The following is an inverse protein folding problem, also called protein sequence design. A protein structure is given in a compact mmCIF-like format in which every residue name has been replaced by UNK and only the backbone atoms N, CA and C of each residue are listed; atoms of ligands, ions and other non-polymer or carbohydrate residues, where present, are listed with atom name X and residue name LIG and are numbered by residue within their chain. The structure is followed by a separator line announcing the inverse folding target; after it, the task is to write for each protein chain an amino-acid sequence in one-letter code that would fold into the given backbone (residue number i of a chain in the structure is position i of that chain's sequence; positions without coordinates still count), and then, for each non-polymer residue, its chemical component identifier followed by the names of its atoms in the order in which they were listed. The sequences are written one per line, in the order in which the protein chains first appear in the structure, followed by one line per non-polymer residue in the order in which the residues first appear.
data_IF_533892403474
#
_entry.id   IF_533892403474
#
_cell.length_a   1.000
_cell.length_b   1.000
_cell.length_c   1.000
_cell.angle_alpha   90.00
_cell.angle_beta   90.00
_cell.angle_gamma   90.00
#
_symmetry.space_group_name_H-M   'P 1'
#
loop_
_entity.id
_entity.type
_entity.pdbx_description
1 polymer ?
#
# COMPACT_ATOMS: atom_id res chain seq x y z
N UNK A 1 -16.58 63.47 7.65
CA UNK A 1 -17.65 63.64 7.56
C UNK A 1 -18.80 62.18 7.69
N UNK A 2 -18.97 61.85 8.79
CA UNK A 2 -20.87 62.00 9.01
C UNK A 2 -21.45 61.03 8.52
N UNK A 3 -22.42 60.23 9.13
CA UNK A 3 -22.81 60.18 10.67
C UNK A 3 -23.68 58.96 10.76
N UNK A 4 -23.39 57.63 11.66
CA UNK A 4 -24.09 57.25 12.92
C UNK A 4 -25.36 57.04 12.81
N UNK A 5 -25.95 56.38 13.96
CA UNK A 5 -27.15 55.89 14.37
C UNK A 5 -27.63 54.51 13.84
N UNK A 6 -27.52 53.64 14.68
CA UNK A 6 -27.81 53.39 16.38
C UNK A 6 -29.15 52.76 16.65
N UNK A 7 -29.28 51.51 17.38
CA UNK A 7 -30.34 50.86 18.00
C UNK A 7 -30.16 49.81 18.63
N UNK A 8 -29.94 49.46 19.82
CA UNK A 8 -29.52 48.58 20.74
C UNK A 8 -31.35 47.78 20.82
N UNK A 9 -31.59 47.70 22.85
CA UNK A 9 -31.68 46.02 22.45
C UNK A 9 -33.62 46.35 23.16
N UNK A 10 -33.63 44.84 23.23
CA UNK A 10 -34.89 44.57 24.24
C UNK A 10 -34.61 43.80 25.09
N UNK A 11 -35.12 44.14 26.62
CA UNK A 11 -34.72 43.33 27.72
C UNK A 11 -36.91 43.22 27.97
N UNK A 12 -37.45 42.26 28.70
CA UNK A 12 -38.25 42.01 29.66
C UNK A 12 -39.00 40.42 29.62
N UNK A 13 -38.85 39.94 30.61
CA UNK A 13 -39.08 40.14 32.52
C UNK A 13 -40.03 39.38 32.28
N UNK A 14 -40.49 38.43 33.27
CA UNK A 14 -41.62 38.39 33.91
C UNK A 14 -41.75 36.88 34.79
N UNK A 15 -41.15 36.71 35.72
CA UNK A 15 -41.31 35.69 36.64
C UNK A 15 -42.77 35.79 37.57
N UNK A 16 -43.15 34.19 37.72
CA UNK A 16 -44.20 34.49 38.77
C UNK A 16 -44.56 32.33 38.96
N UNK A 17 -44.06 32.42 40.66
CA UNK A 17 -44.27 31.40 41.59
C UNK A 17 -44.45 29.89 41.32
N UNK A 18 -44.00 29.06 41.92
CA UNK A 18 -44.23 28.46 43.32
C UNK A 18 -45.03 26.95 43.06
N UNK A 19 -44.26 25.99 42.95
CA UNK A 19 -45.34 24.92 43.76
C UNK A 19 -43.86 23.86 44.28
N UNK A 20 -44.73 23.90 46.34
CA UNK A 20 -43.50 23.33 46.77
C UNK A 20 -44.12 22.05 46.81
N UNK A 21 -43.65 20.48 46.80
CA UNK A 21 -44.28 19.66 47.43
C UNK A 21 -43.35 18.25 46.83
N UNK A 22 -43.17 18.19 48.54
CA UNK A 22 -41.55 17.19 48.40
C UNK A 22 -41.80 15.56 48.25
N UNK A 23 -40.70 14.97 48.42
CA UNK A 23 -40.68 13.46 49.17
C UNK A 23 -39.57 12.01 48.06
N UNK A 24 -38.24 12.38 48.39
CA UNK A 24 -37.83 10.62 48.00
C UNK A 24 -37.22 10.24 47.09
N UNK A 25 -36.56 10.59 46.62
CA UNK A 25 -35.62 9.82 45.48
C UNK A 25 -33.74 9.46 45.72
N UNK A 26 -33.97 8.41 45.52
CA UNK A 26 -32.71 7.41 45.73
C UNK A 26 -31.62 8.13 45.46
N UNK A 27 -30.94 7.96 45.69
CA UNK A 27 -29.07 8.30 44.68
C UNK A 27 -28.74 7.49 43.78
N UNK A 28 -29.15 8.13 42.70
CA UNK A 28 -29.20 7.74 41.12
C UNK A 28 -28.21 7.39 40.57
N UNK A 29 -27.80 5.69 40.18
CA UNK A 29 -26.71 5.57 40.01
C UNK A 29 -26.00 6.41 38.68
N UNK A 30 -24.70 6.60 38.92
CA UNK A 30 -24.38 7.41 37.57
C UNK A 30 -24.20 6.45 36.66
N UNK A 31 -24.81 6.68 35.43
CA UNK A 31 -24.80 6.21 34.24
C UNK A 31 -23.40 5.77 33.32
N UNK A 32 -23.19 4.64 33.93
CA UNK A 32 -21.71 3.97 33.39
C UNK A 32 -21.48 4.24 32.33
N UNK A 33 -20.87 5.40 31.66
CA UNK A 33 -20.23 4.87 30.33
C UNK A 33 -19.58 3.94 29.68
N UNK A 34 -20.55 3.14 28.58
CA UNK A 34 -19.52 2.21 28.08
C UNK A 34 -18.53 2.59 27.43
N UNK A 35 -17.93 2.04 28.03
CA UNK A 35 -16.30 2.04 27.17
C UNK A 35 -16.11 0.86 26.57
N UNK A 36 -16.45 1.60 24.41
CA UNK A 36 -16.12 0.95 23.77
C UNK A 36 -14.36 -0.13 23.55
N UNK A 37 -14.49 -1.19 24.21
CA UNK A 37 -13.06 -1.67 24.44
C UNK A 37 -12.67 -2.27 23.31
N UNK A 38 -11.29 -2.68 23.25
CA UNK A 38 -10.64 -3.16 21.46
C UNK A 38 -11.23 -5.08 21.18
N UNK A 39 -12.52 -5.38 20.51
CA UNK A 39 -12.26 -6.48 20.48
C UNK A 39 -11.48 -7.90 20.16
N UNK A 40 -11.40 -8.76 20.67
CA UNK A 40 -10.32 -10.03 20.50
C UNK A 40 -11.05 -10.18 19.24
N UNK A 41 -9.88 -10.91 18.47
CA UNK A 41 -10.22 -11.44 16.96
C UNK A 41 -9.50 -13.21 17.08
N UNK A 42 -8.93 -13.57 18.61
CA UNK A 42 -8.25 -15.11 18.37
C UNK A 42 -8.29 -14.93 20.14
N UNK A 43 -8.20 -16.55 19.61
CA UNK A 43 -8.35 -16.78 21.48
C UNK A 43 -6.60 -16.49 22.17
N UNK A 44 -6.74 -16.03 23.10
CA UNK A 44 -5.24 -15.38 24.34
C UNK A 44 -5.63 -15.61 25.31
N UNK A 45 -5.00 -15.21 26.17
CA UNK A 45 -4.81 -14.84 27.66
C UNK A 45 -4.69 -13.51 28.06
N UNK A 46 -5.87 -13.26 29.05
CA UNK A 46 -5.76 -12.10 29.87
C UNK A 46 -4.41 -11.64 30.84
N UNK A 47 -3.71 -10.32 30.49
CA UNK A 47 -2.46 -10.51 31.33
C UNK A 47 -2.87 -10.06 33.00
N UNK A 48 -4.28 -9.67 33.90
CA UNK A 48 -4.15 -9.59 34.39
C UNK A 48 -5.08 -10.73 35.75
N UNK A 49 -6.37 -11.59 34.65
CA UNK A 49 -6.72 -12.47 35.48
C UNK A 49 -6.17 -13.97 35.03
N UNK A 50 -5.42 -14.11 34.35
CA UNK A 50 -4.70 -15.48 33.22
C UNK A 50 -5.69 -16.37 32.98
N UNK A 51 -6.98 -15.76 32.96
CA UNK A 51 -7.78 -16.66 32.15
C UNK A 51 -8.04 -16.48 30.29
N UNK A 52 -8.46 -17.36 29.79
CA UNK A 52 -8.38 -17.56 28.17
C UNK A 52 -9.42 -16.14 27.98
N UNK A 53 -8.62 -15.37 26.84
CA UNK A 53 -9.55 -14.63 26.18
C UNK A 53 -10.27 -15.48 24.71
N UNK A 54 -11.44 -15.18 24.65
CA UNK A 54 -12.05 -15.44 23.23
C UNK A 54 -12.03 -14.33 22.34
N UNK A 55 -12.55 -14.59 20.92
CA UNK A 55 -12.93 -14.26 19.67
C UNK A 55 -14.17 -13.41 20.51
N UNK A 56 -14.01 -12.05 20.03
CA UNK A 56 -15.69 -11.11 20.35
C UNK A 56 -15.09 -10.46 21.86
N UNK A 57 -14.16 -10.61 22.66
CA UNK A 57 -14.37 -10.23 24.10
C UNK A 57 -13.94 -9.00 24.03
N UNK A 58 -14.22 -8.10 24.64
CA UNK A 58 -13.65 -6.87 25.08
C UNK A 58 -12.42 -6.69 25.26
N UNK A 59 -11.85 -6.33 24.96
CA UNK A 59 -9.96 -5.41 25.26
C UNK A 59 -9.64 -4.07 25.83
N UNK A 60 -8.69 -4.04 27.02
CA UNK A 60 -8.40 -2.64 27.33
C UNK A 60 -6.72 -3.30 27.54
N UNK A 61 -5.77 -2.37 26.54
CA UNK A 61 -4.35 -2.08 26.62
C UNK A 61 -3.53 -2.26 28.31
N UNK A 62 -3.13 -2.93 28.30
CA UNK A 62 -2.41 -2.65 29.91
C UNK A 62 -1.10 -1.64 29.20
N UNK A 63 -1.00 -0.75 30.12
CA UNK A 63 -0.19 0.53 30.62
C UNK A 63 1.06 -0.06 30.45
N UNK A 64 1.71 -0.95 30.88
CA UNK A 64 3.38 -1.74 31.18
C UNK A 64 3.14 -2.02 29.76
N UNK A 65 4.93 -1.56 28.96
CA UNK A 65 5.09 -2.62 27.62
C UNK A 65 5.67 -4.25 27.69
N UNK A 66 5.20 -5.06 27.01
CA UNK A 66 5.22 -6.07 27.16
C UNK A 66 6.93 -6.35 26.36
N UNK A 67 7.21 -7.97 26.09
CA UNK A 67 8.66 -8.01 25.58
C UNK A 67 8.46 -7.61 24.37
N UNK A 68 9.47 -7.41 24.00
CA UNK A 68 9.92 -7.10 22.86
C UNK A 68 9.17 -5.15 22.42
N UNK A 69 8.77 -4.63 23.51
CA UNK A 69 7.58 -3.07 23.10
C UNK A 69 6.17 -3.89 22.69
N UNK A 70 6.11 -5.13 22.08
CA UNK A 70 4.85 -5.55 22.32
C UNK A 70 3.59 -5.28 23.49
N UNK A 71 2.21 -4.34 22.25
CA UNK A 71 1.04 -4.29 23.18
C UNK A 71 1.06 -5.48 24.08
N UNK A 72 1.10 -5.56 25.59
CA UNK A 72 -0.39 -6.30 26.57
C UNK A 72 -1.20 -5.93 26.58
N UNK A 73 -2.79 -7.21 26.29
CA UNK A 73 -3.76 -6.70 26.33
C UNK A 73 -4.40 -7.93 27.78
N UNK A 74 -5.59 -7.18 28.17
CA UNK A 74 -6.52 -7.71 29.25
C UNK A 74 -8.18 -7.27 29.02
N UNK A 75 -8.81 -7.96 29.76
CA UNK A 75 -10.04 -7.77 29.70
C UNK A 75 -10.22 -6.83 30.07
N UNK A 76 -11.39 -5.65 28.89
CA UNK A 76 -11.76 -4.53 29.68
C UNK A 76 -12.30 -4.28 30.99
N UNK A 77 -12.84 -5.74 31.64
CA UNK A 77 -13.49 -5.90 32.51
C UNK A 77 -12.41 -5.89 34.02
N UNK A 78 -11.51 -6.56 33.42
CA UNK A 78 -10.15 -6.52 34.56
C UNK A 78 -9.86 -4.88 34.60
N UNK A 79 -9.54 -4.18 33.93
CA UNK A 79 -9.05 -3.04 33.52
C UNK A 79 -9.57 -2.57 33.99
N UNK A 80 -11.43 -2.28 34.25
CA UNK A 80 -12.22 -1.74 35.02
C UNK A 80 -11.88 -1.59 36.18
N UNK A 81 -11.48 -2.96 37.08
CA UNK A 81 -11.33 -2.98 38.41
C UNK A 81 -9.74 -2.58 38.92
N UNK A 82 -8.97 -2.30 38.17
CA UNK A 82 -8.24 -1.88 38.17
C UNK A 82 -7.75 -0.41 38.78
N UNK A 83 -8.64 0.03 38.41
CA UNK A 83 -8.62 1.97 38.51
C UNK A 83 -9.89 2.55 39.24
N UNK A 84 -10.01 3.46 39.95
CA UNK A 84 -11.17 3.91 40.87
C UNK A 84 -11.23 5.19 39.93
N UNK A 85 -11.99 5.08 38.43
CA UNK A 85 -11.99 6.30 37.46
C UNK A 85 -12.24 5.27 36.07
N UNK A 86 -12.47 6.56 35.27
CA UNK A 86 -12.83 6.46 33.56
C UNK A 86 -11.04 5.75 33.23
N UNK A 87 -11.64 4.79 32.41
CA UNK A 87 -10.25 3.98 31.46
C UNK A 87 -10.07 5.48 30.52
N UNK A 88 -8.80 5.85 30.39
CA UNK A 88 -8.44 6.84 29.12
C UNK A 88 -7.56 6.03 28.61
N UNK A 89 -8.46 5.98 27.27
CA UNK A 89 -7.41 5.05 26.03
C UNK A 89 -6.08 5.85 25.52
N UNK A 90 -4.97 5.09 25.58
CA UNK A 90 -3.73 5.71 25.50
C UNK A 90 -3.62 6.26 23.75
N UNK A 91 -2.32 6.97 23.76
CA UNK A 91 -2.65 8.00 22.58
C UNK A 91 -1.86 6.85 21.35
N UNK A 92 -1.99 7.44 20.29
CA UNK A 92 -1.68 6.27 19.08
C UNK A 92 -0.69 6.78 18.88
N UNK A 93 0.54 5.94 19.11
CA UNK A 93 1.69 6.22 18.56
C UNK A 93 2.22 6.28 17.46
N UNK A 94 1.68 5.66 16.41
CA UNK A 94 1.53 5.89 14.90
C UNK A 94 1.26 7.33 14.80
N UNK A 95 0.29 8.29 15.07
CA UNK A 95 -0.09 9.69 15.06
C UNK A 95 0.76 10.37 15.40
N UNK A 96 1.31 10.31 16.65
CA UNK A 96 1.80 11.29 17.09
C UNK A 96 3.05 11.02 16.51
N UNK A 97 3.83 10.23 15.84
CA UNK A 97 5.28 10.01 15.06
C UNK A 97 5.16 10.62 13.72
N UNK A 98 3.89 10.27 12.77
CA UNK A 98 3.86 10.63 11.67
C UNK A 98 2.43 11.33 11.48
N UNK A 99 1.64 12.07 12.58
CA UNK A 99 0.76 12.78 12.27
C UNK A 99 -0.50 12.33 11.68
N UNK A 100 -0.62 11.41 11.31
CA UNK A 100 -1.58 10.30 10.42
C UNK A 100 -1.70 8.91 10.95
N UNK A 101 -2.64 7.95 11.15
CA UNK A 101 -2.89 6.75 11.31
C UNK A 101 -4.17 5.83 10.46
N UNK A 102 -3.14 4.80 10.20
CA UNK A 102 -3.80 3.86 8.91
C UNK A 102 -5.50 3.69 9.32
N UNK A 103 -5.48 3.46 10.83
CA UNK A 103 -6.84 3.36 11.35
C UNK A 103 -7.99 4.59 11.22
N UNK A 104 -7.12 5.62 10.42
CA UNK A 104 -8.33 7.14 10.91
C UNK A 104 -8.87 7.24 12.22
N UNK A 105 -10.46 7.99 12.07
CA UNK A 105 -11.05 7.91 13.26
C UNK A 105 -11.53 6.63 13.64
N UNK A 106 -11.40 5.53 13.02
CA UNK A 106 -11.67 4.04 13.85
C UNK A 106 -10.51 3.28 14.56
N UNK A 107 -9.55 3.90 15.11
CA UNK A 107 -8.44 4.05 15.90
C UNK A 107 -9.21 3.71 16.97
N UNK A 108 -8.61 2.56 17.93
CA UNK A 108 -8.58 2.29 19.19
C UNK A 108 -8.41 3.54 20.30
N UNK A 109 -7.00 3.73 19.52
CA UNK A 109 -6.31 5.16 20.47
C UNK A 109 -6.60 6.07 19.83
N UNK A 110 -5.98 6.99 21.08
CA UNK A 110 -6.66 8.38 21.06
C UNK A 110 -5.77 9.09 19.99
N UNK A 111 -6.07 9.77 19.06
CA UNK A 111 -5.52 11.09 17.93
C UNK A 111 -5.77 12.46 18.29
N UNK A 112 -4.80 12.63 19.35
CA UNK A 112 -5.18 14.59 19.64
C UNK A 112 -4.64 15.01 18.26
N UNK A 113 -5.53 16.23 18.11
CA UNK A 113 -5.90 16.83 16.97
C UNK A 113 -4.55 17.87 16.41
N UNK A 114 -4.31 18.59 17.41
CA UNK A 114 -3.41 19.40 17.53
C UNK A 114 -1.78 19.14 17.08
N UNK A 115 -1.38 17.61 17.99
CA UNK A 115 -0.28 17.62 17.86
C UNK A 115 -0.42 16.48 16.33
N UNK A 116 -1.66 15.90 16.11
CA UNK A 116 -0.99 15.64 14.61
C UNK A 116 -1.41 16.51 13.81
N UNK A 117 -1.57 17.18 13.77
CA UNK A 117 -1.52 18.50 12.40
C UNK A 117 -0.10 19.09 12.99
N UNK A 118 0.41 19.76 14.19
CA UNK A 118 2.11 20.03 14.07
C UNK A 118 2.75 18.74 13.30
N UNK A 119 2.69 17.83 13.99
CA UNK A 119 3.51 16.85 13.23
C UNK A 119 3.56 16.62 12.00
N UNK A 120 2.45 16.70 11.07
CA UNK A 120 2.40 16.93 9.38
C UNK A 120 2.54 18.34 9.20
N UNK A 121 2.32 19.36 9.69
CA UNK A 121 3.54 20.66 9.26
C UNK A 121 5.09 20.44 9.55
N UNK A 122 5.81 19.89 10.32
CA UNK A 122 6.64 19.48 10.90
C UNK A 122 7.40 18.48 9.76
N UNK A 123 7.06 17.61 9.33
CA UNK A 123 7.56 16.53 8.37
C UNK A 123 7.31 16.98 7.15
N UNK A 124 6.30 18.17 6.88
CA UNK A 124 6.21 18.93 5.65
C UNK A 124 7.42 19.94 5.34
N UNK A 125 7.62 20.81 6.22
CA UNK A 125 8.93 21.58 6.14
C UNK A 125 10.10 20.83 6.27
N UNK A 126 10.48 19.73 6.63
CA UNK A 126 11.33 18.99 7.11
C UNK A 126 11.96 18.12 5.23
N UNK A 127 10.45 17.53 4.86
CA UNK A 127 10.17 17.35 3.59
C UNK A 127 10.67 18.26 2.35
N UNK A 128 10.56 19.95 2.70
CA UNK A 128 10.91 20.66 1.14
C UNK A 128 12.22 21.08 1.80
N UNK A 129 13.00 20.91 3.51
CA UNK A 129 14.40 21.58 3.44
C UNK A 129 15.18 20.75 2.89
N UNK A 130 14.57 19.17 2.76
CA UNK A 130 15.52 18.07 2.34
C UNK A 130 15.53 18.22 0.98
N UNK A 131 14.42 19.03 0.12
CA UNK A 131 14.73 18.72 -1.29
C UNK A 131 15.12 20.23 -1.76
N UNK A 132 15.33 21.38 -0.91
CA UNK A 132 16.14 22.32 -0.84
C UNK A 132 18.08 22.10 -0.90
N UNK A 133 17.96 20.90 0.02
CA UNK A 133 19.27 21.14 0.63
C UNK A 133 19.87 20.11 -0.47
N UNK A 134 19.24 18.82 -1.43
CA UNK A 134 19.80 18.11 -2.54
C UNK A 134 20.72 18.57 -3.03
N UNK A 135 21.78 17.96 -3.08
CA UNK A 135 23.43 18.61 -4.26
C UNK A 135 22.97 17.50 -5.23
N UNK A 136 23.60 18.16 -6.47
CA UNK A 136 23.87 17.07 -7.72
C UNK A 136 24.93 16.04 -7.57
N UNK A 137 24.78 14.97 -7.45
CA UNK A 137 25.71 14.07 -7.49
C UNK A 137 27.00 14.32 -8.52
N UNK A 138 28.30 13.44 -8.27
CA UNK A 138 29.31 13.66 -9.84
C UNK A 138 28.39 13.44 -10.96
N UNK A 139 27.12 13.08 -11.23
CA UNK A 139 26.62 13.18 -12.50
C UNK A 139 25.84 14.19 -12.90
N UNK A 140 25.62 15.10 -11.36
CA UNK A 140 24.48 16.12 -11.86
C UNK A 140 23.22 15.68 -11.26
N UNK A 141 23.04 14.86 -10.75
CA UNK A 141 22.06 14.07 -10.50
C UNK A 141 21.63 14.74 -8.73
N UNK A 142 20.69 15.10 -8.17
CA UNK A 142 19.91 15.43 -6.77
C UNK A 142 19.66 14.62 -6.34
N UNK A 143 20.78 14.03 -5.61
CA UNK A 143 20.65 12.82 -4.51
C UNK A 143 20.07 13.69 -3.11
N UNK A 144 19.08 12.72 -2.33
CA UNK A 144 18.98 13.22 -0.84
C UNK A 144 19.69 12.76 -0.19
N UNK A 145 20.88 12.86 0.29
CA UNK A 145 21.68 12.49 1.49
C UNK A 145 21.11 11.00 2.35
N UNK A 146 21.60 10.31 1.77
CA UNK A 146 20.85 8.80 2.68
C UNK A 146 20.94 9.10 4.05
N UNK A 147 20.79 9.05 5.04
CA UNK A 147 21.53 8.67 6.71
C UNK A 147 22.09 7.16 6.95
N UNK A 148 23.76 7.12 6.87
CA UNK A 148 24.18 6.08 7.07
C UNK A 148 23.49 5.39 8.14
N UNK A 149 23.06 3.73 8.20
CA UNK A 149 22.57 3.18 9.24
C UNK A 149 23.82 2.43 10.23
N UNK A 150 24.87 2.87 10.04
CA UNK A 150 26.45 2.55 10.59
C UNK A 150 26.77 1.57 9.37
N UNK A 151 28.11 1.08 9.73
CA UNK A 151 29.14 0.24 8.89
C UNK A 151 28.03 -1.40 8.47
N UNK A 152 28.42 -1.45 7.30
CA UNK A 152 27.85 -2.92 6.51
C UNK A 152 25.97 -2.99 6.57
N UNK A 153 24.83 -1.88 6.88
CA UNK A 153 23.46 -2.15 7.14
C UNK A 153 23.62 -1.03 5.54
N UNK A 154 22.65 -1.89 4.53
CA UNK A 154 21.98 -1.32 3.73
C UNK A 154 21.32 -0.28 4.16
N UNK A 155 21.14 1.27 3.39
CA UNK A 155 20.44 2.41 4.01
C UNK A 155 19.29 1.76 4.00
N UNK A 156 18.17 2.39 4.48
CA UNK A 156 16.82 1.76 4.84
C UNK A 156 15.98 3.31 3.77
N UNK A 157 15.76 2.60 2.47
CA UNK A 157 15.06 3.32 1.74
C UNK A 157 13.88 3.65 2.02
N UNK A 158 13.21 4.96 2.52
CA UNK A 158 11.69 4.74 2.57
C UNK A 158 11.07 4.96 1.51
N UNK A 159 10.52 3.76 1.21
CA UNK A 159 9.65 3.72 -0.68
C UNK A 159 7.93 3.63 0.05
N UNK A 160 7.90 4.81 0.35
CA UNK A 160 6.47 5.69 1.15
C UNK A 160 5.84 6.06 -0.54
N UNK A 161 5.03 6.23 -0.38
CA UNK A 161 4.04 6.99 -1.39
C UNK A 161 4.50 6.91 -3.46
N UNK A 162 5.62 5.90 -3.40
CA UNK A 162 5.81 5.92 -4.91
C UNK A 162 4.62 5.10 -5.93
N UNK A 163 3.62 4.54 -5.59
CA UNK A 163 2.51 4.83 -6.05
C UNK A 163 1.67 6.18 -6.86
N UNK A 164 1.63 6.84 -5.24
CA UNK A 164 0.82 8.19 -5.37
C UNK A 164 1.68 9.02 -6.13
N UNK A 165 3.36 9.40 -5.84
CA UNK A 165 4.03 9.84 -6.71
C UNK A 165 4.09 10.08 -8.43
N UNK A 166 3.98 8.42 -8.52
CA UNK A 166 3.66 8.22 -10.18
C UNK A 166 2.47 8.18 -10.64
N UNK A 167 1.31 8.00 -10.41
CA UNK A 167 0.23 8.46 -10.52
C UNK A 167 -0.16 9.94 -10.50
N UNK A 168 0.68 10.95 -9.47
CA UNK A 168 0.56 12.28 -9.93
C UNK A 168 1.14 12.57 -10.94
N UNK A 169 2.39 11.76 -11.12
CA UNK A 169 2.96 11.88 -12.76
C UNK A 169 1.98 11.81 -13.83
N UNK A 170 1.72 11.01 -13.80
CA UNK A 170 0.66 10.14 -14.90
C UNK A 170 -0.36 11.20 -15.04
N UNK A 171 -0.89 12.11 -14.14
CA UNK A 171 -1.87 13.18 -14.24
C UNK A 171 -1.51 14.17 -14.71
N UNK A 172 -0.53 14.79 -14.21
CA UNK A 172 0.23 15.61 -14.39
C UNK A 172 0.54 16.21 -16.20
N UNK A 173 1.15 14.78 -16.58
CA UNK A 173 2.09 14.38 -17.40
C UNK A 173 1.35 14.38 -18.90
N UNK A 174 -0.12 13.19 -18.77
CA UNK A 174 -0.98 12.87 -19.77
C UNK A 174 -2.29 13.67 -19.65
N UNK A 175 -2.98 13.92 -18.46
CA UNK A 175 -3.77 14.81 -18.32
C UNK A 175 -4.64 13.65 -17.87
N UNK A 176 -6.00 13.76 -16.94
CA UNK A 176 -6.85 12.97 -16.51
C UNK A 176 -7.94 12.42 -17.18
N UNK A 177 -7.61 13.17 -18.89
CA UNK A 177 -9.08 12.73 -20.04
C UNK A 177 -8.42 11.61 -20.85
N UNK A 178 -7.33 12.09 -20.78
CA UNK A 178 -6.40 11.29 -21.64
C UNK A 178 -6.36 9.57 -21.00
N UNK A 179 -5.89 9.89 -20.04
CA UNK A 179 -6.16 8.52 -19.42
C UNK A 179 -7.56 7.99 -19.10
N UNK A 180 -8.36 8.65 -19.02
CA UNK A 180 -9.73 8.10 -18.98
C UNK A 180 -10.30 7.26 -20.16
N UNK A 181 -9.72 7.86 -21.53
CA UNK A 181 -10.05 8.05 -22.66
C UNK A 181 -9.82 5.96 -23.39
N UNK A 182 -10.62 5.49 -24.17
CA UNK A 182 -10.12 4.14 -24.77
C UNK A 182 -10.65 2.85 -23.86
N UNK A 183 -9.87 2.36 -23.42
CA UNK A 183 -9.60 1.31 -22.23
C UNK A 183 -9.21 1.61 -21.41
N UNK A 184 -8.93 2.70 -21.47
CA UNK A 184 -8.23 3.23 -19.84
C UNK A 184 -6.81 3.21 -20.07
N UNK A 185 -6.13 2.66 -18.51
CA UNK A 185 -4.61 2.23 -18.40
C UNK A 185 -4.01 1.39 -18.39
N UNK A 186 -3.51 0.63 -19.14
CA UNK A 186 -2.80 -0.94 -18.92
C UNK A 186 -1.48 -0.64 -18.24
N UNK A 187 -1.60 -1.32 -17.42
CA UNK A 187 -0.90 -1.62 -15.86
C UNK A 187 -0.08 -2.81 -16.19
N UNK A 188 1.32 -3.02 -16.49
CA UNK A 188 2.31 -3.80 -16.80
C UNK A 188 3.01 -3.83 -15.76
N UNK A 189 3.03 -5.48 -14.91
CA UNK A 189 3.75 -6.24 -13.84
C UNK A 189 3.02 -5.24 -12.33
N UNK A 190 1.85 -5.32 -12.70
CA UNK A 190 1.09 -4.31 -11.61
C UNK A 190 1.36 -4.39 -9.67
N UNK A 191 1.95 -5.76 -9.84
CA UNK A 191 2.87 -5.81 -8.56
C UNK A 191 1.33 -6.63 -7.35
N UNK A 192 0.96 -6.03 -6.58
CA UNK A 192 -0.30 -5.97 -5.80
C UNK A 192 -1.56 -5.43 -6.32
N UNK A 193 -1.17 -4.41 -7.62
CA UNK A 193 -2.54 -3.62 -7.68
C UNK A 193 -2.38 -2.39 -7.32
N UNK A 194 -1.48 -1.59 -6.63
CA UNK A 194 -1.28 -0.49 -5.86
C UNK A 194 -1.99 0.92 -6.99
N UNK A 195 -0.67 1.28 -7.12
CA UNK A 195 -0.80 2.36 -8.95
C UNK A 195 -2.43 2.06 -9.46
N UNK A 196 -2.51 0.95 -10.10
CA UNK A 196 -3.76 0.66 -10.61
C UNK A 196 -5.22 0.95 -9.62
N UNK A 197 -4.97 0.47 -8.53
CA UNK A 197 -6.23 0.76 -7.56
C UNK A 197 -5.90 2.68 -7.17
N UNK A 198 -5.27 3.09 -7.06
CA UNK A 198 -5.58 4.64 -6.87
C UNK A 198 -5.80 5.28 -8.36
N UNK A 199 -5.13 4.79 -9.09
CA UNK A 199 -5.92 5.62 -10.43
C UNK A 199 -7.88 5.26 -10.74
N UNK A 200 -7.85 4.03 -10.02
CA UNK A 200 -9.14 3.59 -10.35
C UNK A 200 -10.13 4.48 -9.19
N UNK A 201 -10.37 4.02 -8.20
CA UNK A 201 -10.47 4.44 -7.02
C UNK A 201 -10.50 5.93 -6.70
N UNK A 202 -8.98 6.62 -6.81
CA UNK A 202 -9.32 7.96 -6.74
C UNK A 202 -9.01 8.88 -7.98
N UNK A 203 -9.10 8.37 -9.21
CA UNK A 203 -9.25 8.90 -10.22
C UNK A 203 -9.85 8.72 -10.85
N UNK A 204 -11.08 7.65 -11.04
CA UNK A 204 -11.76 7.08 -11.80
C UNK A 204 -11.46 6.84 -13.14
N UNK A 205 -10.29 5.96 -13.23
CA UNK A 205 -9.84 5.85 -14.53
C UNK A 205 -9.65 4.06 -14.44
N UNK A 206 -10.31 3.81 -15.78
CA UNK A 206 -10.44 2.43 -15.80
C UNK A 206 -8.88 2.09 -16.17
N UNK A 207 -8.71 0.60 -15.26
CA UNK A 207 -7.19 -0.31 -15.33
C UNK A 207 -7.32 -1.22 -15.61
N UNK A 208 -6.46 -2.01 -16.62
CA UNK A 208 -6.19 -3.51 -16.59
C UNK A 208 -5.10 -3.29 -16.57
N UNK A 209 -4.67 -4.69 -15.43
CA UNK A 209 -3.67 -5.23 -15.04
C UNK A 209 -2.92 -6.48 -15.68
N UNK A 210 -1.55 -6.61 -16.00
CA UNK A 210 -1.18 -7.24 -16.81
C UNK A 210 -0.31 -8.31 -15.48
N UNK A 211 -0.66 -8.99 -14.72
CA UNK A 211 0.12 -9.38 -13.74
C UNK A 211 -0.78 -11.48 -13.50
N UNK A 212 0.81 -11.73 -13.35
CA UNK A 212 0.04 -13.22 -13.35
C UNK A 212 -0.26 -13.76 -11.82
N UNK A 213 0.31 -13.15 -10.90
CA UNK A 213 -0.19 -13.12 -9.56
C UNK A 213 -1.52 -12.70 -9.24
N UNK A 214 -2.17 -13.03 -8.13
CA UNK A 214 -3.27 -12.74 -7.66
C UNK A 214 -3.06 -10.82 -7.69
N UNK A 215 -3.90 -9.77 -7.44
CA UNK A 215 -3.48 -8.63 -6.78
C UNK A 215 -4.11 -9.15 -5.29
N UNK A 216 -3.79 -7.87 -4.63
CA UNK A 216 -3.57 -7.75 -3.25
C UNK A 216 -4.36 -6.50 -2.47
N UNK A 217 -5.55 -6.17 -3.22
CA UNK A 217 -6.24 -4.52 -3.10
C UNK A 217 -6.39 -4.35 -1.08
N UNK A 218 -6.89 -5.37 -0.50
CA UNK A 218 -7.02 -4.80 0.97
C UNK A 218 -6.57 -4.03 1.77
N UNK A 219 -4.68 -3.77 1.08
CA UNK A 219 -3.95 -2.57 2.01
C UNK A 219 -4.34 -0.82 1.38
N UNK A 220 -4.71 -0.90 0.62
CA UNK A 220 -5.04 -0.06 -0.95
C UNK A 220 -6.76 0.55 -0.29
N UNK A 221 -7.54 -0.86 -0.07
CA UNK A 221 -8.88 -0.10 -0.06
C UNK A 221 -9.02 0.45 1.69
N UNK A 222 -8.31 -0.44 2.49
CA UNK A 222 -8.40 0.44 3.70
C UNK A 222 -7.97 1.22 3.87
N UNK A 223 -6.80 2.28 3.40
CA UNK A 223 -6.01 3.07 3.31
C UNK A 223 -7.00 4.20 2.67
N UNK A 224 -7.94 3.82 1.69
CA UNK A 224 -9.30 4.84 1.33
C UNK A 224 -10.27 4.79 2.16
N UNK A 225 -10.69 3.32 2.53
CA UNK A 225 -11.84 4.13 3.72
C UNK A 225 -11.59 4.41 5.22
N UNK A 226 -10.46 4.77 5.27
CA UNK A 226 -9.52 5.35 6.84
C UNK A 226 -8.88 6.76 6.19
N UNK A 227 -9.72 7.16 5.36
CA UNK A 227 -9.33 8.86 4.59
C UNK A 227 -7.60 8.97 4.67
N UNK A 228 -7.07 7.69 4.37
CA UNK A 228 -5.93 8.27 4.09
C UNK A 228 -5.10 8.64 3.05
N UNK A 229 -5.74 8.95 2.06
CA UNK A 229 -5.40 9.76 1.01
C UNK A 229 -6.02 11.32 0.57
N UNK A 230 -7.00 11.33 1.20
CA UNK A 230 -7.22 12.87 1.19
C UNK A 230 -6.96 13.65 2.00
N UNK A 231 -5.83 12.69 3.39
CA UNK A 231 -5.12 13.05 4.70
C UNK A 231 -4.20 14.15 4.08
N UNK A 232 -3.30 13.21 2.90
CA UNK A 232 -1.77 14.07 2.68
C UNK A 232 -2.30 14.97 1.52
N UNK A 233 -1.77 16.47 2.03
CA UNK A 233 -1.97 17.36 1.44
C UNK A 233 -1.32 17.82 0.13
N UNK A 234 -0.11 16.97 -0.15
CA UNK A 234 0.31 17.23 -1.42
C UNK A 234 -0.30 16.46 -2.60
N UNK A 235 -1.13 14.81 -2.34
CA UNK A 235 -1.73 14.26 -2.87
C UNK A 235 -3.36 14.15 -2.91
N UNK A 236 -3.77 14.67 -2.12
CA UNK A 236 -5.01 15.24 -1.59
C UNK A 236 -6.08 15.82 -2.96
N UNK A 237 -5.25 17.04 -3.41
CA UNK A 237 -5.20 17.88 -5.12
C UNK A 237 -5.85 16.80 -6.04
N UNK A 238 -5.15 15.56 -5.92
CA UNK A 238 -5.03 15.12 -7.60
C UNK A 238 -6.15 13.73 -7.26
N UNK A 239 -7.16 13.78 -5.55
CA UNK A 239 -8.10 13.19 -5.91
C UNK A 239 -9.23 13.71 -6.69
N UNK A 240 -9.86 13.06 -8.08
CA UNK A 240 -10.98 13.38 -8.32
C UNK A 240 -12.36 13.20 -7.06
N UNK A 241 -12.55 12.45 -6.40
CA UNK A 241 -13.77 12.21 -5.32
C UNK A 241 -13.28 13.12 -4.15
N UNK A 242 -13.53 14.08 -3.13
CA UNK A 242 -13.50 14.31 -2.09
C UNK A 242 -13.49 13.38 -0.98
N UNK A 243 -14.30 12.16 -1.00
CA UNK A 243 -14.82 11.96 -0.11
C UNK A 243 -14.06 10.23 -0.08
N UNK A 244 -13.77 9.27 0.61
CA UNK A 244 -13.57 8.02 0.46
C UNK A 244 -15.16 6.94 0.00
N UNK A 245 -15.98 7.50 0.31
CA UNK A 245 -17.64 7.29 0.29
C UNK A 245 -17.54 7.12 -1.56
N UNK A 246 -17.40 8.53 -2.09
CA UNK A 246 -17.58 8.83 -3.19
C UNK A 246 -16.08 8.04 -4.05
N UNK A 247 -15.09 8.23 -3.79
CA UNK A 247 -14.27 7.09 -4.65
C UNK A 247 -14.96 5.52 -4.61
N UNK A 248 -15.30 5.16 -3.68
CA UNK A 248 -15.47 3.78 -3.69
C UNK A 248 -16.97 3.26 -4.44
N UNK A 249 -18.17 4.67 -4.72
CA UNK A 249 -19.49 4.68 -5.16
C UNK A 249 -18.51 4.88 -6.82
N UNK A 250 -18.14 5.69 -7.22
CA UNK A 250 -17.23 6.46 -8.33
C UNK A 250 -16.09 5.44 -9.13
N UNK A 251 -15.46 5.03 -8.76
CA UNK A 251 -14.30 4.00 -9.09
C UNK A 251 -14.71 3.52 -10.25
N UNK A 252 -13.63 3.59 -11.15
CA UNK A 252 -13.69 2.87 -12.43
C UNK A 252 -13.32 1.43 -12.51
N UNK A 253 -13.62 0.77 -13.53
CA UNK A 253 -13.35 -0.97 -13.41
C UNK A 253 -11.63 -1.03 -13.22
N UNK A 254 -11.40 -1.56 -12.38
CA UNK A 254 -10.08 -2.61 -12.37
C UNK A 254 -10.51 -3.96 -12.88
N UNK A 255 -9.63 -4.25 -14.26
CA UNK A 255 -9.55 -5.51 -14.18
C UNK A 255 -7.76 -6.28 -14.69
N UNK A 256 -8.22 -7.53 -14.58
CA UNK A 256 -7.21 -8.13 -14.35
C UNK A 256 -6.73 -9.56 -15.70
N UNK A 257 -5.52 -9.34 -16.21
CA UNK A 257 -5.05 -10.00 -17.41
C UNK A 257 -4.11 -10.93 -16.40
N UNK A 258 -3.96 -12.26 -16.02
CA UNK A 258 -3.71 -13.41 -15.31
C UNK A 258 -2.86 -13.84 -16.74
N UNK A 259 -1.94 -13.09 -17.17
CA UNK A 259 -0.88 -13.38 -17.70
C UNK A 259 1.05 -12.81 -17.64
N UNK A 260 1.50 -13.60 -18.74
CA UNK A 260 3.23 -13.04 -18.44
C UNK A 260 3.35 -11.92 -19.73
N UNK A 261 3.45 -10.27 -19.55
CA UNK A 261 3.81 -10.12 -20.63
C UNK A 261 4.76 -10.92 -21.66
N UNK A 262 4.86 -11.20 -22.90
CA UNK A 262 6.09 -11.35 -23.44
C UNK A 262 5.50 -11.00 -25.21
N UNK A 263 6.24 -10.44 -25.86
CA UNK A 263 6.23 -10.27 -27.22
C UNK A 263 6.21 -11.25 -28.10
N UNK A 264 5.49 -11.47 -29.37
CA UNK A 264 5.80 -12.40 -30.51
C UNK A 264 7.66 -11.96 -30.95
N UNK A 265 8.30 -12.64 -31.12
CA UNK A 265 9.49 -12.59 -31.80
C UNK A 265 9.27 -11.95 -32.98
N UNK A 266 8.50 -12.09 -33.84
CA UNK A 266 8.14 -11.58 -35.23
C UNK A 266 7.28 -9.94 -35.27
N UNK A 267 6.78 -10.18 -34.22
CA UNK A 267 5.62 -9.38 -33.72
C UNK A 267 5.27 -8.23 -32.53
N UNK A 268 5.89 -7.52 -32.53
CA UNK A 268 6.06 -6.68 -30.92
C UNK A 268 4.70 -6.01 -30.81
N UNK A 269 3.96 -5.96 -31.58
CA UNK A 269 2.78 -5.46 -31.62
C UNK A 269 1.51 -6.07 -30.75
N UNK A 270 2.43 -7.66 -30.41
CA UNK A 270 1.22 -8.88 -30.38
C UNK A 270 1.69 -9.71 -28.86
N UNK A 271 1.18 -9.30 -28.01
CA UNK A 271 1.45 -10.57 -26.42
C UNK A 271 1.29 -11.81 -27.16
N UNK A 272 2.37 -12.41 -27.32
CA UNK A 272 2.43 -14.13 -27.29
C UNK A 272 0.97 -15.28 -26.90
N UNK A 273 0.62 -14.00 -25.38
CA UNK A 273 -0.44 -15.32 -25.08
C UNK A 273 -1.59 -14.57 -25.50
N UNK A 274 -1.79 -13.77 -26.42
CA UNK A 274 -3.12 -13.53 -27.18
C UNK A 274 -3.38 -13.77 -28.46
N UNK A 275 -1.46 -13.84 -29.37
CA UNK A 275 -1.79 -14.81 -30.50
C UNK A 275 -2.62 -16.01 -31.22
N UNK A 276 -3.17 -16.99 -29.74
CA UNK A 276 -4.20 -18.21 -30.56
C UNK A 276 -4.70 -17.90 -29.41
N UNK A 277 -5.88 -19.04 -29.37
CA UNK A 277 -6.43 -19.68 -28.04
C UNK A 277 -5.97 -20.66 -27.59
N UNK A 278 -5.15 -21.57 -28.13
CA UNK A 278 -4.05 -22.35 -27.81
C UNK A 278 -2.44 -21.30 -26.58
N UNK A 279 -2.47 -20.29 -26.98
CA UNK A 279 -1.63 -19.85 -26.34
C UNK A 279 -1.97 -19.12 -25.25
N UNK A 280 -3.25 -18.56 -25.75
CA UNK A 280 -4.18 -18.09 -24.12
C UNK A 280 -4.41 -19.02 -23.07
N UNK A 281 -4.58 -20.05 -23.60
CA UNK A 281 -4.70 -21.28 -22.33
C UNK A 281 -3.53 -21.40 -21.14
N UNK A 282 -2.62 -21.89 -22.39
CA UNK A 282 -1.33 -22.20 -22.31
C UNK A 282 -0.60 -20.93 -21.06
N UNK A 283 -0.99 -19.56 -21.23
CA UNK A 283 -0.12 -18.89 -20.80
C UNK A 283 -1.17 -18.60 -19.33
N UNK A 284 -2.54 -18.75 -19.18
CA UNK A 284 -3.47 -18.47 -18.06
C UNK A 284 -2.67 -19.64 -17.12
N UNK A 285 -2.98 -20.60 -17.73
CA UNK A 285 -2.82 -21.91 -17.03
C UNK A 285 -0.99 -21.73 -16.04
N UNK A 286 -0.20 -21.82 -17.20
CA UNK A 286 1.32 -21.01 -16.46
C UNK A 286 1.27 -20.12 -15.24
N UNK A 287 0.48 -18.75 -15.47
CA UNK A 287 0.10 -18.15 -14.82
C UNK A 287 -0.46 -18.15 -12.69
N UNK A 288 -1.46 -19.35 -13.10
CA UNK A 288 -1.76 -19.93 -12.53
C UNK A 288 -0.84 -21.25 -11.20
N UNK A 289 -0.10 -21.34 -11.75
CA UNK A 289 0.92 -22.35 -10.80
C UNK A 289 2.02 -21.77 -10.81
N UNK A 290 2.83 -20.18 -11.16
CA UNK A 290 3.70 -19.44 -11.17
C UNK A 290 3.69 -19.21 -9.17
N UNK A 291 4.58 -19.14 -8.34
CA UNK A 291 5.41 -18.88 -7.16
C UNK A 291 6.51 -17.81 -6.81
N UNK A 292 5.93 -16.46 -6.17
CA UNK A 292 6.81 -15.91 -6.18
C UNK A 292 7.58 -16.47 -4.64
N UNK A 293 8.67 -16.51 -4.60
CA UNK A 293 9.39 -16.14 -3.29
C UNK A 293 10.98 -15.44 -3.45
N UNK A 294 11.82 -15.59 -2.32
CA UNK A 294 12.74 -14.50 -2.23
C UNK A 294 14.19 -15.06 -3.54
N UNK A 295 14.00 -15.85 -4.36
CA UNK A 295 14.71 -15.82 -5.72
C UNK A 295 13.67 -15.13 -6.77
N UNK A 296 12.61 -15.30 -6.44
CA UNK A 296 11.85 -13.98 -7.77
C UNK A 296 10.87 -15.21 -8.05
N UNK A 297 10.32 -14.69 -9.24
CA UNK A 297 8.76 -15.62 -9.95
C UNK A 297 9.30 -16.97 -10.38
N UNK A 298 8.86 -18.37 -10.02
CA UNK A 298 9.06 -19.16 -10.97
C UNK A 298 8.34 -20.09 -11.13
N UNK A 299 7.97 -21.34 -11.47
CA UNK A 299 7.73 -22.42 -12.17
C UNK A 299 7.50 -23.66 -10.79
N UNK A 300 6.54 -24.51 -10.55
CA UNK A 300 6.51 -25.68 -9.65
C UNK A 300 8.09 -26.27 -9.78
N UNK A 301 8.64 -26.76 -11.22
CA UNK A 301 9.24 -27.34 -11.95
C UNK A 301 11.01 -26.87 -11.73
N UNK A 302 11.15 -25.39 -11.59
CA UNK A 302 12.26 -24.15 -11.32
C UNK A 302 13.28 -24.83 -10.02
N UNK A 303 12.23 -25.31 -9.18
CA UNK A 303 12.80 -25.66 -7.47
C UNK A 303 13.05 -27.01 -7.61
N UNK A 304 13.36 -27.93 -8.83
CA UNK A 304 14.05 -29.53 -9.11
C UNK A 304 15.45 -29.75 -8.81
N UNK A 305 16.09 -28.52 -9.45
CA UNK A 305 17.35 -28.75 -10.25
C UNK A 305 18.32 -28.17 -9.34
N UNK A 306 17.67 -27.48 -8.47
CA UNK A 306 18.63 -26.93 -7.21
C UNK A 306 19.16 -27.95 -5.56
N UNK A 307 19.43 -29.43 -5.71
CA UNK A 307 19.81 -30.29 -5.02
C UNK A 307 20.61 -31.04 -5.68
N UNK A 308 21.66 -31.30 -6.48
CA UNK A 308 23.00 -31.80 -6.82
C UNK A 308 24.25 -31.04 -6.78
N UNK A 309 24.39 -30.61 -5.33
CA UNK A 309 25.77 -30.12 -4.67
C UNK A 309 25.73 -30.48 -3.40
N UNK A 310 26.05 -31.51 -2.82
CA UNK A 310 25.95 -32.34 -2.01
C UNK A 310 27.38 -31.48 -1.15
N UNK A 311 27.21 -31.07 0.06
CA UNK A 311 28.72 -30.73 1.06
C UNK A 311 27.74 -31.08 2.22
N UNK A 312 28.46 -32.45 2.70
CA UNK A 312 27.81 -32.55 3.69
C UNK A 312 27.73 -31.89 4.83
N UNK A 313 26.77 -31.61 5.61
CA UNK A 313 26.69 -30.60 7.33
C UNK A 313 27.47 -31.98 8.32
N UNK A 314 28.47 -31.85 8.53
CA UNK A 314 28.51 -31.94 10.07
C UNK A 314 27.28 -32.18 11.28
N UNK A 315 26.81 -32.91 11.28
CA UNK A 315 25.69 -33.29 12.21
C UNK A 315 26.25 -32.72 13.70
N UNK A 316 26.25 -32.21 14.20
CA UNK A 316 26.37 -32.30 16.31
C UNK A 316 25.32 -31.81 16.52
N UNK A 317 24.25 -33.13 16.98
CA UNK A 317 23.07 -33.29 17.52
C UNK A 317 22.78 -31.66 18.37
N UNK A 318 21.69 -31.17 18.35
CA UNK A 318 21.24 -30.32 19.11
C UNK A 318 20.74 -30.84 20.82
N UNK A 319 20.74 -30.42 21.68
CA UNK A 319 20.39 -30.72 23.07
C UNK A 319 19.03 -30.78 23.34
N UNK A 320 18.83 -31.18 24.21
CA UNK A 320 17.06 -31.45 23.78
C UNK A 320 16.46 -30.13 24.79
N UNK A 321 17.35 -29.35 25.19
CA UNK A 321 16.38 -28.18 25.56
C UNK A 321 15.78 -26.84 24.37
N UNK A 322 15.90 -27.22 23.49
CA UNK A 322 14.99 -26.46 22.57
C UNK A 322 13.83 -26.77 22.19
N UNK A 323 13.84 -28.01 22.40
CA UNK A 323 12.14 -28.39 22.16
C UNK A 323 10.67 -27.87 22.52
N UNK A 324 11.06 -27.13 23.87
CA UNK A 324 10.05 -26.65 24.69
C UNK A 324 9.92 -25.73 24.43
N UNK A 325 9.98 -24.43 23.35
CA UNK A 325 9.50 -23.07 22.58
C UNK A 325 8.50 -22.72 21.64
N UNK A 326 8.28 -23.97 21.48
CA UNK A 326 7.61 -24.15 20.14
C UNK A 326 5.67 -24.08 20.33
N UNK A 327 5.55 -23.43 21.95
CA UNK A 327 4.17 -23.25 22.23
C UNK A 327 3.60 -21.85 22.98
N UNK A 328 4.04 -20.41 22.03
CA UNK A 328 3.52 -19.07 22.93
C UNK A 328 2.99 -18.58 21.19
N UNK A 329 2.49 -18.79 20.59
CA UNK A 329 2.09 -17.81 18.99
C UNK A 329 0.85 -16.75 19.56
N UNK A 330 1.09 -15.24 18.85
CA UNK A 330 0.66 -13.83 19.47
C UNK A 330 -1.07 -14.15 19.53
N UNK A 331 -1.79 -14.68 20.30
CA UNK A 331 -3.10 -14.12 20.24
C UNK A 331 -4.13 -13.51 19.54
N UNK A 332 -3.66 -11.94 19.46
CA UNK A 332 -3.93 -11.39 19.68
C UNK A 332 -3.94 -9.97 17.83
N UNK A 333 -4.99 -9.29 17.30
CA UNK A 333 -4.88 -8.24 16.45
C UNK A 333 -3.48 -7.33 16.45
N UNK A 334 -2.53 -7.78 15.44
CA UNK A 334 -0.99 -6.92 15.69
C UNK A 334 -1.24 -5.85 16.33
N UNK A 335 -0.26 -5.84 17.23
CA UNK A 335 -0.04 -4.28 18.23
C UNK A 335 0.80 -3.71 16.98
N UNK A 336 0.46 -2.53 16.76
CA UNK A 336 1.45 -1.97 15.41
C UNK A 336 3.06 -1.57 16.38
N UNK A 337 3.94 -2.10 17.58
CA UNK A 337 4.84 -1.75 18.17
C UNK A 337 5.69 -1.93 17.30
N UNK A 338 6.10 -2.75 15.85
CA UNK A 338 7.17 -2.75 15.03
C UNK A 338 6.51 -3.10 13.80
N UNK A 339 5.30 -2.82 13.43
CA UNK A 339 5.10 -2.80 11.85
C UNK A 339 6.08 -1.75 10.97
N UNK A 340 7.25 -1.53 11.05
CA UNK A 340 7.95 -0.71 9.98
C UNK A 340 7.55 -1.26 8.57
N UNK A 341 7.12 0.14 7.83
CA UNK A 341 6.68 -0.06 6.37
C UNK A 341 7.70 -0.87 5.50
N UNK A 342 6.61 -2.13 4.85
CA UNK A 342 7.30 -2.69 3.57
C UNK A 342 8.39 -3.89 3.86
N UNK A 343 8.04 -4.85 5.05
CA UNK A 343 8.23 -6.42 4.68
C UNK A 343 8.55 -7.11 6.03
N UNK A 344 7.26 -7.90 6.08
CA UNK A 344 7.43 -9.48 6.87
C UNK A 344 6.48 -10.61 6.15
N UNK A 345 6.73 -11.13 4.95
CA UNK A 345 6.36 -12.52 4.99
C UNK A 345 7.89 -13.10 4.67
N UNK A 346 8.26 -14.34 5.29
CA UNK A 346 9.43 -15.31 4.82
C UNK A 346 7.86 -16.50 5.24
N UNK A 347 7.93 -16.88 3.87
CA UNK A 347 7.16 -18.24 3.81
C UNK A 347 6.99 -19.21 4.63
N UNK A 348 6.00 -19.13 5.63
CA UNK A 348 5.71 -20.48 6.09
C UNK A 348 4.38 -20.75 5.60
N UNK A 349 4.11 -21.92 4.81
CA UNK A 349 3.21 -23.00 5.10
C UNK A 349 1.80 -22.61 5.82
N UNK A 350 0.86 -22.35 5.04
CA UNK A 350 -0.75 -22.02 5.44
C UNK A 350 -1.71 -23.17 4.67
N UNK A 351 -1.59 -23.80 4.92
CA UNK A 351 -3.12 -24.85 4.64
C UNK A 351 -4.43 -24.21 4.90
N UNK A 352 -5.29 -24.18 3.92
CA UNK A 352 -6.50 -24.08 4.15
C UNK A 352 -7.26 -23.75 5.50
N UNK A 353 -7.91 -22.51 5.51
CA UNK A 353 -9.21 -22.67 6.73
C UNK A 353 -10.12 -21.61 6.34
N UNK A 354 -11.05 -21.03 6.03
CA UNK A 354 -11.26 -20.12 5.85
C UNK A 354 -12.45 -19.61 7.32
N UNK A 355 -12.65 -18.67 8.04
CA UNK A 355 -13.34 -18.54 8.75
C UNK A 355 -13.79 -17.26 8.88
N UNK A 356 -14.87 -16.83 8.96
CA UNK A 356 -15.26 -15.49 8.52
C UNK A 356 -15.29 -14.69 9.46
N UNK A 357 -15.07 -12.90 8.99
CA UNK A 357 -15.12 -12.23 10.25
C UNK A 357 -16.16 -11.45 10.18
N UNK A 358 -16.89 -10.77 11.55
CA UNK A 358 -18.15 -10.12 11.45
C UNK A 358 -18.84 -9.00 10.57
N UNK A 359 -19.73 -9.23 10.15
CA UNK A 359 -20.75 -8.45 9.21
C UNK A 359 -21.10 -6.89 9.51
N UNK A 360 -20.39 -5.82 9.06
CA UNK A 360 -21.14 -4.84 8.10
C UNK A 360 -19.82 -4.11 7.59
N UNK A 361 -19.16 -4.56 7.39
CA UNK A 361 -18.19 -3.82 6.09
C UNK A 361 -18.65 -4.64 4.75
N UNK A 362 -18.99 -3.29 3.74
CA UNK A 362 -18.77 -4.11 2.33
C UNK A 362 -17.39 -4.89 1.90
N UNK A 363 -18.05 -6.23 1.46
CA UNK A 363 -17.33 -6.69 0.64
C UNK A 363 -16.27 -5.83 -0.61
N UNK A 364 -14.54 -6.28 0.25
CA UNK A 364 -13.22 -5.93 -0.24
C UNK A 364 -13.77 -5.83 -1.94
N UNK A 365 -13.24 -4.39 -3.08
CA UNK A 365 -13.57 -4.63 -4.20
C UNK A 365 -12.44 -5.67 -4.62
N UNK A 366 -12.91 -6.34 -5.45
CA UNK A 366 -12.30 -7.18 -6.28
C UNK A 366 -11.51 -6.52 -7.28
N UNK A 367 -10.48 -7.19 -8.13
CA UNK A 367 -10.32 -6.67 -10.10
C UNK A 367 -11.19 -7.99 -10.48
N UNK A 368 -11.83 -7.30 -11.68
CA UNK A 368 -12.44 -8.70 -12.18
C UNK A 368 -11.15 -9.07 -13.39
N UNK A 369 -11.29 -10.31 -12.89
CA UNK A 369 -10.59 -10.95 -14.06
C UNK A 369 -11.09 -11.49 -15.45
N UNK A 370 -10.60 -11.27 -16.56
CA UNK A 370 -10.86 -11.18 -17.62
C UNK A 370 -10.63 -12.53 -18.00
N UNK A 371 -11.22 -13.25 -18.75
CA UNK A 371 -10.99 -14.79 -19.38
C UNK A 371 -11.26 -14.75 -20.82
N UNK A 372 -12.32 -13.74 -21.33
CA UNK A 372 -12.10 -13.44 -22.68
C UNK A 372 -11.10 -13.50 -23.61
N UNK A 373 -10.31 -14.06 -24.53
CA UNK A 373 -8.98 -13.54 -25.34
C UNK A 373 -9.27 -12.46 -26.08
N UNK A 374 -10.51 -12.32 -26.79
CA UNK A 374 -10.91 -11.08 -27.82
C UNK A 374 -11.11 -9.60 -26.82
N UNK A 375 -11.99 -9.93 -25.78
CA UNK A 375 -12.05 -9.03 -24.54
C UNK A 375 -10.84 -8.44 -24.25
N UNK A 376 -9.51 -9.33 -23.91
CA UNK A 376 -8.38 -8.92 -23.34
C UNK A 376 -7.49 -8.19 -24.45
N UNK A 377 -7.09 -8.78 -26.19
CA UNK A 377 -6.80 -8.30 -27.04
C UNK A 377 -7.38 -6.89 -27.01
N UNK A 378 -8.64 -6.55 -27.25
CA UNK A 378 -9.17 -5.04 -27.66
C UNK A 378 -8.96 -4.34 -25.91
N UNK A 379 -8.51 -4.62 -24.95
CA UNK A 379 -8.26 -3.90 -23.97
C UNK A 379 -6.81 -3.42 -24.23
N UNK A 380 -6.08 -4.56 -24.52
CA UNK A 380 -4.67 -3.67 -25.11
C UNK A 380 -4.53 -2.86 -26.06
N UNK A 381 -4.91 -3.30 -27.07
CA UNK A 381 -4.94 -2.25 -28.19
C UNK A 381 -5.79 -1.37 -27.84
N UNK A 382 -6.50 -1.11 -27.40
CA UNK A 382 -7.39 0.18 -27.18
C UNK A 382 -7.39 0.69 -25.99
N UNK A 383 -6.09 0.88 -25.25
CA UNK A 383 -5.80 1.29 -24.04
C UNK A 383 -5.64 2.92 -24.52
N UNK A 384 -5.81 3.84 -23.57
CA UNK A 384 -4.94 5.47 -23.95
C UNK A 384 -3.12 5.56 -23.29
N UNK A 385 -2.69 4.51 -22.42
CA UNK A 385 -1.47 4.79 -21.84
C UNK A 385 -1.22 3.12 -21.49
N UNK A 386 0.01 2.91 -21.77
CA UNK A 386 0.57 1.85 -21.10
C UNK A 386 1.71 2.70 -20.01
N UNK A 387 1.48 1.97 -18.35
CA UNK A 387 2.44 2.03 -18.01
C UNK A 387 2.87 0.94 -17.02
N UNK A 388 4.01 1.07 -15.95
CA UNK A 388 4.78 -0.19 -15.34
C UNK A 388 5.86 0.89 -14.10
N UNK A 389 5.10 0.53 -13.21
CA UNK A 389 6.06 0.81 -11.77
C UNK A 389 6.74 -0.15 -11.41
N UNK A 390 8.33 0.01 -11.57
CA UNK A 390 9.02 -1.06 -11.17
C UNK A 390 8.81 -2.54 -11.82
N UNK A 391 8.35 -2.57 -13.30
CA UNK A 391 7.96 -3.62 -13.74
C UNK A 391 9.35 -4.51 -13.68
N UNK A 392 10.27 -5.00 -13.28
CA UNK A 392 10.63 -5.97 -13.50
C UNK A 392 11.57 -6.27 -14.80
N UNK A 393 11.23 -7.63 -15.29
CA UNK A 393 11.57 -8.01 -16.25
C UNK A 393 11.23 -7.64 -17.29
N UNK A 394 10.04 -7.05 -17.75
CA UNK A 394 8.95 -6.61 -18.40
C UNK A 394 9.45 -5.29 -18.89
N UNK A 395 9.84 -4.82 -18.58
CA UNK A 395 10.11 -3.02 -18.75
C UNK A 395 10.89 -2.76 -20.14
N UNK A 396 11.27 -4.37 -20.44
CA UNK A 396 11.71 -3.79 -22.14
C UNK A 396 10.72 -4.14 -23.09
N UNK A 397 9.66 -5.28 -23.05
CA UNK A 397 8.55 -5.49 -23.07
C UNK A 397 7.77 -4.50 -23.87
N UNK A 398 7.40 -4.06 -21.87
CA UNK A 398 6.44 -2.89 -22.28
C UNK A 398 6.90 -1.65 -23.17
N UNK A 399 7.99 -0.95 -23.17
CA UNK A 399 8.51 -0.30 -24.21
C UNK A 399 8.02 -0.97 -25.64
N UNK A 400 8.33 -1.91 -25.66
CA UNK A 400 8.32 -2.18 -27.35
C UNK A 400 7.32 -2.33 -27.83
N UNK A 401 6.20 -2.71 -26.88
CA UNK A 401 4.98 -3.03 -27.16
C UNK A 401 4.11 -1.58 -27.56
N UNK A 402 4.56 -0.58 -26.27
CA UNK A 402 4.12 1.08 -26.45
C UNK A 402 4.91 1.15 -27.83
N UNK A 403 5.82 1.36 -28.15
CA UNK A 403 6.08 1.39 -29.55
C UNK A 403 5.33 1.10 -30.62
N UNK A 404 5.25 -0.26 -31.02
CA UNK A 404 4.21 -1.23 -31.72
C UNK A 404 3.40 -0.62 -31.72
N UNK A 405 2.44 -0.45 -30.90
CA UNK A 405 0.98 0.24 -30.63
C UNK A 405 0.87 1.38 -31.31
N UNK A 406 1.90 2.48 -31.15
CA UNK A 406 2.15 3.86 -31.09
C UNK A 406 1.12 4.17 -29.92
N UNK A 407 1.47 3.76 -28.67
CA UNK A 407 0.91 4.46 -27.81
C UNK A 407 1.74 5.63 -26.67
N UNK A 408 1.35 5.92 -25.84
CA UNK A 408 2.22 6.93 -24.91
C UNK A 408 2.32 5.75 -23.77
N UNK A 409 3.55 6.19 -23.37
CA UNK A 409 3.78 5.17 -21.93
C UNK A 409 4.51 5.90 -20.59
N UNK A 410 4.44 5.57 -19.40
CA UNK A 410 5.53 5.64 -18.58
C UNK A 410 5.86 4.45 -17.94
N UNK A 411 6.96 4.57 -17.89
CA UNK A 411 7.60 3.41 -16.70
C UNK A 411 8.76 4.08 -15.87
N UNK A 412 8.76 2.99 -14.57
CA UNK A 412 9.63 3.41 -13.40
C UNK A 412 10.56 2.50 -13.34
N UNK A 413 11.74 1.70 -14.08
CA UNK A 413 12.60 0.28 -13.98
C UNK A 413 13.61 0.14 -12.51
N UNK A 414 13.94 -0.53 -12.15
CA UNK A 414 14.16 -0.49 -10.72
C UNK A 414 15.41 -1.70 -10.77
N UNK A 415 15.72 -3.08 -11.73
CA UNK A 415 16.33 -3.55 -11.95
C UNK A 415 17.37 -4.49 -13.11
N UNK A 416 17.94 -4.66 -13.24
CA UNK A 416 18.74 -4.61 -14.68
C UNK A 416 18.81 -5.96 -14.95
N UNK A 417 18.31 -7.30 -14.04
CA UNK A 417 18.33 -8.35 -14.46
C UNK A 417 19.59 -9.01 -15.25
N UNK A 418 20.94 -8.57 -15.27
CA UNK A 418 21.74 -8.98 -15.76
C UNK A 418 22.02 -10.31 -16.32
N UNK A 419 21.69 -11.23 -15.05
CA UNK A 419 22.03 -12.61 -15.38
C UNK A 419 20.46 -13.22 -16.22
N UNK A 420 19.54 -12.96 -15.76
CA UNK A 420 18.06 -13.20 -16.87
C UNK A 420 18.34 -12.41 -18.57
N UNK A 421 18.92 -11.36 -18.34
CA UNK A 421 19.28 -10.42 -19.41
C UNK A 421 20.99 -10.59 -20.21
N UNK A 422 21.46 -11.39 -20.45
CA UNK A 422 23.02 -11.49 -20.58
C UNK A 422 23.56 -11.16 -22.15
N UNK A 423 22.26 -10.84 -23.29
CA UNK A 423 22.44 -9.64 -24.70
C UNK A 423 22.00 -8.30 -24.09
N UNK A 424 21.07 -8.05 -23.17
CA UNK A 424 20.98 -6.91 -23.30
C UNK A 424 22.70 -5.79 -23.42
N UNK A 425 22.59 -5.17 -24.55
CA UNK A 425 23.71 -4.03 -24.78
C UNK A 425 23.35 -2.81 -25.22
N UNK A 426 24.22 -1.65 -24.87
CA UNK A 426 24.40 -0.14 -25.21
C UNK A 426 24.70 -0.24 -26.73
N UNK A 427 24.39 0.66 -27.32
CA UNK A 427 25.04 1.23 -28.81
C UNK A 427 26.49 1.06 -28.65
N UNK A 428 26.77 1.38 -27.55
CA UNK A 428 28.58 1.13 -27.92
C UNK A 428 29.07 -0.27 -27.60
N UNK A 429 28.07 -1.38 -27.44
CA UNK A 429 28.27 -2.50 -27.42
C UNK A 429 28.91 -3.01 -25.64
N UNK A 430 28.45 -2.04 -24.40
CA UNK A 430 28.37 -2.54 -23.34
C UNK A 430 27.42 -3.10 -22.61
N UNK A 431 27.93 -4.17 -21.86
CA UNK A 431 26.88 -4.87 -21.15
C UNK A 431 26.14 -4.27 -20.16
N UNK A 432 24.88 -4.60 -20.41
CA UNK A 432 23.83 -3.43 -19.28
C UNK A 432 23.97 -4.13 -17.69
N UNK A 433 24.46 -3.91 -16.90
CA UNK A 433 25.14 -4.19 -15.84
C UNK A 433 24.06 -3.36 -14.57
N UNK A 434 24.20 -2.39 -14.48
CA UNK A 434 24.06 -1.22 -13.45
C UNK A 434 22.66 -0.65 -13.83
N UNK A 435 22.07 -0.11 -13.05
CA UNK A 435 20.81 0.94 -12.92
C UNK A 435 20.79 2.54 -14.30
N UNK A 436 22.09 2.73 -14.26
CA UNK A 436 22.09 4.13 -15.30
C UNK A 436 22.23 3.22 -16.52
N UNK A 437 22.82 1.83 -16.15
CA UNK A 437 23.01 1.41 -17.62
C UNK A 437 21.76 0.94 -18.56
N UNK A 438 20.86 0.28 -17.27
CA UNK A 438 19.64 0.23 -17.68
C UNK A 438 18.80 0.85 -18.30
N UNK A 439 18.78 2.59 -17.75
CA UNK A 439 18.31 3.78 -18.13
C UNK A 439 18.45 3.90 -19.52
N UNK A 440 19.69 4.35 -19.97
CA UNK A 440 20.48 4.41 -20.74
C UNK A 440 19.57 3.41 -22.24
N UNK A 441 19.90 2.07 -21.72
CA UNK A 441 19.53 1.26 -22.84
C UNK A 441 17.77 1.72 -23.11
N UNK A 442 16.80 1.65 -22.11
CA UNK A 442 15.92 1.38 -22.13
C UNK A 442 15.59 2.48 -23.20
N UNK A 443 16.00 4.05 -22.37
CA UNK A 443 15.87 5.05 -23.51
C UNK A 443 16.28 5.74 -24.87
N UNK A 444 17.42 4.70 -25.47
CA UNK A 444 17.83 4.34 -26.36
C UNK A 444 17.06 3.83 -27.47
N UNK A 445 16.14 2.51 -27.06
CA UNK A 445 15.08 2.60 -27.70
C UNK A 445 13.79 3.34 -29.31
N UNK A 446 14.14 4.19 -28.55
CA UNK A 446 13.46 5.46 -29.28
C UNK A 446 13.80 6.70 -28.68
N UNK A 447 14.18 7.66 -29.74
CA UNK A 447 14.84 9.32 -29.52
C UNK A 447 13.59 9.89 -29.02
N UNK A 448 12.28 9.58 -29.17
CA UNK A 448 11.08 10.69 -27.96
C UNK A 448 11.01 9.96 -26.58
N UNK A 449 12.25 9.47 -26.83
CA UNK A 449 12.04 8.84 -25.00
C UNK A 449 12.18 9.71 -23.90
N UNK A 450 11.50 10.61 -23.42
CA UNK A 450 11.99 11.03 -22.17
C UNK A 450 12.39 11.04 -20.64
N UNK A 451 12.87 11.31 -20.33
CA UNK A 451 13.31 11.13 -18.74
C UNK A 451 13.03 11.95 -17.74
N UNK A 452 12.05 11.34 -16.16
CA UNK A 452 11.92 12.40 -15.29
C UNK A 452 12.87 11.80 -13.98
N UNK A 453 12.30 12.45 -12.63
CA UNK A 453 13.03 11.76 -11.74
C UNK A 453 11.16 12.31 -10.64
N UNK A 454 11.62 11.37 -10.29
CA UNK A 454 9.97 11.22 -9.52
C UNK A 454 10.20 11.48 -8.05
N UNK A 455 9.05 12.27 -7.23
CA UNK A 455 9.54 12.77 -5.75
C UNK A 455 9.06 11.40 -4.30
N UNK A 456 9.80 10.19 -5.16
CA UNK A 456 10.23 9.32 -3.58
C UNK A 456 11.80 8.45 -3.70
N UNK A 457 12.01 8.30 -2.44
CA UNK A 457 13.53 7.59 -2.55
C UNK A 457 13.55 6.16 -3.24
N UNK A 458 14.47 5.94 -3.65
CA UNK A 458 15.19 4.23 -4.07
C UNK A 458 15.31 4.53 -5.71
N UNK A 459 14.87 3.61 -6.69
CA UNK A 459 14.89 3.62 -7.95
C UNK A 459 13.66 4.23 -8.59
N UNK A 460 13.53 5.39 -8.82
CA UNK A 460 12.70 6.98 -9.20
C UNK A 460 13.25 7.45 -10.38
N UNK A 461 13.58 7.03 -11.54
CA UNK A 461 13.89 7.58 -12.56
C UNK A 461 12.45 7.13 -13.64
N UNK A 462 11.65 8.27 -14.36
CA UNK A 462 10.71 7.49 -15.00
C UNK A 462 11.42 7.69 -16.41
N UNK A 463 10.90 6.87 -16.88
CA UNK A 463 11.11 6.89 -18.77
C UNK A 463 9.41 6.87 -19.04
N UNK A 464 9.68 8.08 -19.88
CA UNK A 464 7.90 8.24 -20.83
C UNK A 464 8.16 8.85 -22.54
N UNK A 465 7.01 8.41 -22.94
CA UNK A 465 6.92 9.14 -24.60
C UNK A 465 5.22 9.44 -24.56
N UNK A 466 5.33 10.79 -24.70
CA UNK A 466 3.67 11.46 -25.05
C UNK A 466 2.70 10.97 -26.18
N UNK A 467 3.68 9.82 -26.89
CA UNK A 467 3.10 9.96 -28.52
C UNK A 467 3.34 11.35 -29.31
N UNK A 468 3.52 11.12 -30.37
CA UNK A 468 3.54 12.63 -31.53
C UNK A 468 2.50 13.18 -31.70
#
# INVERSE_FOLDING_TARGET
MLSDMGGQPNTDGGDHEANAGGQGGTATARSAQAYEGMRALRQGSCASCETPVQPGDLLWPCTAPGPNGRRIWKHLACAQREVDGPLVKPQCKHWLRTGTCRYGTDCFFLHPEPEGQHRRAQLLAEAQDRARRARPDRHGELRVAVQNRGPGRRNKVRNAFRAAAFRRFLVDTFGLESLRSGTGVLDVASGKGDLAYELSALNGVPVTCIEPRQLRLQQVVLRLRHNYYHQNPLFASYNRFPTPAECEAQRAPLRHLRILLRLCADRCDQIEALSSPEAWDTARTAAQTLVWDRRGLHGPSDTAEATSSACTPDARPLSPALAAQAAERDPFPPSVADADVDKTVAATDVSQEATAMPATEAPLPCATEVWDRAVASQLVHECALIVGMHPDQAAGDLIDLALALNKPFALTPCCTYAKEFPKRRLANGTPVRSYSQLLDFLQQKHPSIQRCQLDFEGKNVCLYRLCP
#
